data_IF_690336499446
#
_entry.id   IF_690336499446
#
_cell.length_a   1.000
_cell.length_b   1.000
_cell.length_c   1.000
_cell.angle_alpha   90.00
_cell.angle_beta   90.00
_cell.angle_gamma   90.00
#
_symmetry.space_group_name_H-M   'P 1'
#
loop_
_entity.id
_entity.type
_entity.pdbx_description
1 polymer ?
#
# COMPACT_ATOMS: atom_id res chain seq x y z
N UNK A 1 20.39 4.87 9.13
CA UNK A 1 19.65 3.69 8.73
C UNK A 1 18.13 3.75 8.97
N UNK A 2 17.53 3.91 8.30
CA UNK A 2 15.61 3.51 8.45
C UNK A 2 15.45 2.11 7.70
N UNK A 3 14.56 1.45 8.51
CA UNK A 3 14.75 0.21 7.93
C UNK A 3 12.83 0.11 7.94
N UNK A 4 12.44 -0.23 6.31
CA UNK A 4 10.88 -0.27 6.04
C UNK A 4 10.87 -1.91 6.07
N UNK A 5 9.90 -2.49 6.85
CA UNK A 5 9.08 -3.59 6.47
C UNK A 5 7.68 -3.65 5.34
N UNK A 6 8.37 -4.06 4.22
CA UNK A 6 6.78 -3.95 2.96
C UNK A 6 5.72 -5.25 3.63
N UNK A 7 4.73 -5.38 3.46
CA UNK A 7 3.82 -7.11 3.76
C UNK A 7 2.91 -6.11 2.59
N UNK A 8 2.47 -7.24 1.76
CA UNK A 8 1.44 -6.94 0.63
C UNK A 8 0.38 -8.01 0.82
N UNK A 9 -0.70 -7.76 -0.13
CA UNK A 9 -1.96 -9.14 -0.16
C UNK A 9 -2.21 -9.87 0.70
N UNK A 10 -2.33 -9.41 2.04
CA UNK A 10 -2.95 -10.69 3.04
C UNK A 10 -3.79 -11.25 2.92
N UNK A 11 -4.74 -10.26 1.75
CA UNK A 11 -6.09 -10.69 1.49
C UNK A 11 -7.00 -11.45 2.49
N UNK A 12 -6.72 -11.11 3.32
CA UNK A 12 -7.95 -11.71 4.67
C UNK A 12 -9.37 -11.78 5.02
N UNK A 13 -9.52 -12.59 5.45
CA UNK A 13 -11.36 -12.82 4.96
C UNK A 13 -11.99 -12.63 6.65
N UNK A 14 -12.96 -12.45 6.55
CA UNK A 14 -13.98 -13.04 8.03
C UNK A 14 -13.94 -14.40 8.73
N UNK A 15 -14.04 -15.15 8.47
CA UNK A 15 -13.52 -16.24 8.62
C UNK A 15 -12.19 -17.08 8.08
N UNK A 16 -11.30 -17.11 9.83
CA UNK A 16 -10.01 -17.40 9.80
C UNK A 16 -9.31 -18.66 8.92
N UNK A 17 -10.26 -18.99 8.42
CA UNK A 17 -10.34 -20.66 8.24
C UNK A 17 -10.12 -21.10 6.53
N UNK A 18 -10.87 -19.56 5.83
CA UNK A 18 -11.11 -19.64 4.59
C UNK A 18 -9.64 -19.55 3.58
N UNK A 19 -9.71 -20.96 2.86
CA UNK A 19 -8.34 -20.55 1.96
C UNK A 19 -8.56 -19.83 0.88
N UNK A 20 -8.03 -19.38 0.03
CA UNK A 20 -7.68 -18.46 -0.84
C UNK A 20 -6.56 -19.24 -1.65
N UNK A 21 -6.72 -19.97 -3.16
CA UNK A 21 -5.91 -20.30 -4.23
C UNK A 21 -4.81 -21.47 -2.79
N UNK A 22 -5.71 -22.51 -2.25
CA UNK A 22 -4.71 -22.94 -1.34
C UNK A 22 -3.91 -22.69 -0.20
N UNK A 23 -4.31 -21.40 0.04
CA UNK A 23 -3.22 -20.48 0.94
C UNK A 23 -4.52 -20.33 2.32
N UNK A 24 -4.41 -20.35 3.82
CA UNK A 24 -5.05 -19.89 4.94
C UNK A 24 -4.33 -18.81 5.05
N UNK A 25 -4.77 -17.96 4.59
CA UNK A 25 -4.64 -16.41 4.17
C UNK A 25 -3.86 -15.91 6.07
N UNK A 26 -4.90 -15.90 6.59
CA UNK A 26 -4.70 -15.31 8.05
C UNK A 26 -4.10 -16.37 8.72
N UNK A 27 -3.95 -17.83 8.66
CA UNK A 27 -2.41 -18.22 9.48
C UNK A 27 -1.22 -17.94 8.15
N UNK A 28 -1.07 -17.64 7.68
CA UNK A 28 0.02 -17.21 6.97
C UNK A 28 0.19 -15.72 7.34
N UNK A 29 -0.74 -15.08 7.29
CA UNK A 29 -0.33 -13.68 7.91
C UNK A 29 0.17 -13.42 9.27
N UNK A 30 -0.15 -14.44 10.37
CA UNK A 30 -0.19 -14.72 11.40
C UNK A 30 1.41 -14.82 11.83
N UNK A 31 1.52 -15.53 11.07
CA UNK A 31 3.24 -16.22 11.12
C UNK A 31 4.47 -15.07 10.21
N UNK A 32 3.67 -13.97 9.57
CA UNK A 32 4.76 -13.36 8.77
C UNK A 32 4.56 -12.28 10.21
N UNK A 33 3.77 -12.06 10.43
CA UNK A 33 3.46 -11.19 12.14
C UNK A 33 4.28 -11.24 13.06
N UNK A 34 4.29 -12.34 13.49
CA UNK A 34 5.39 -13.46 14.65
C UNK A 34 6.67 -13.43 14.09
N UNK A 35 7.07 -13.89 13.05
CA UNK A 35 8.32 -13.54 12.59
C UNK A 35 8.68 -11.84 12.47
N UNK A 36 8.23 -11.15 12.27
CA UNK A 36 8.88 -9.88 12.47
C UNK A 36 8.71 -9.44 13.53
N UNK A 37 8.20 -10.36 14.52
CA UNK A 37 7.95 -9.52 15.77
C UNK A 37 9.62 -10.16 16.71
N UNK A 38 10.08 -10.99 15.89
CA UNK A 38 10.89 -11.59 16.70
C UNK A 38 12.61 -11.73 16.12
N UNK A 39 12.41 -11.63 14.85
CA UNK A 39 13.78 -11.15 13.98
C UNK A 39 13.99 -9.89 13.39
N UNK A 40 12.79 -9.23 13.29
CA UNK A 40 13.04 -7.53 12.76
C UNK A 40 12.99 -6.79 14.07
N UNK A 41 13.74 -5.33 13.62
CA UNK A 41 13.36 -4.10 14.29
C UNK A 41 12.93 -3.35 13.20
N UNK A 42 11.79 -3.48 12.74
CA UNK A 42 12.02 -1.83 11.40
C UNK A 42 11.25 -0.80 12.03
N UNK A 43 11.46 0.39 11.60
CA UNK A 43 11.42 1.66 11.85
C UNK A 43 9.83 1.85 11.64
N UNK A 44 9.59 1.26 10.84
CA UNK A 44 7.83 1.07 10.66
C UNK A 44 7.51 0.28 9.35
N UNK A 45 6.28 -0.39 9.53
CA UNK A 45 5.59 -1.11 8.05
C UNK A 45 5.07 -0.58 7.36
N UNK A 46 5.07 -1.10 5.88
CA UNK A 46 4.40 -0.59 4.83
C UNK A 46 3.32 -1.49 4.45
N UNK A 47 2.23 -1.19 4.35
CA UNK A 47 1.06 -2.55 4.08
C UNK A 47 0.29 -2.01 2.26
N UNK A 48 0.63 -2.41 1.58
CA UNK A 48 0.67 -2.06 0.02
C UNK A 48 -0.37 -2.42 -0.61
N UNK A 49 -1.56 -2.72 -0.17
CA UNK A 49 -2.79 -3.15 -0.35
C UNK A 49 -3.09 -4.53 -0.33
N UNK A 50 -4.62 -5.04 -1.00
CA UNK A 50 -5.26 -6.23 -0.75
C UNK A 50 -5.19 -6.80 0.73
N UNK A 51 -5.48 -5.78 1.38
CA UNK A 51 -5.56 -6.52 2.95
C UNK A 51 -6.76 -7.34 2.92
N UNK A 52 -7.90 -7.05 2.63
CA UNK A 52 -8.89 -7.73 3.16
C UNK A 52 -9.56 -8.74 1.28
N UNK A 53 -10.04 -9.54 1.11
CA UNK A 53 -10.04 -10.38 0.09
C UNK A 53 -12.21 -10.16 -0.73
N UNK A 54 -12.83 -10.10 1.22
CA UNK A 54 -13.63 -10.19 1.21
C UNK A 54 -14.64 -8.25 1.59
N UNK A 55 -13.71 -7.27 1.48
CA UNK A 55 -14.04 -6.40 1.99
C UNK A 55 -14.44 -6.01 3.67
N UNK A 56 -14.80 -6.99 4.50
CA UNK A 56 -15.76 -7.11 5.57
C UNK A 56 -14.72 -6.98 6.38
N UNK A 57 -16.08 -6.23 7.50
CA UNK A 57 -15.20 -5.27 8.61
C UNK A 57 -14.27 -5.94 9.98
N UNK A 58 -15.00 -7.99 9.50
CA UNK A 58 -14.62 -8.36 10.37
C UNK A 58 -12.55 -9.00 10.43
N UNK A 59 -12.82 -9.06 8.56
CA UNK A 59 -11.25 -9.08 8.04
C UNK A 59 -10.47 -7.86 8.52
N UNK A 60 -10.68 -6.94 8.42
CA UNK A 60 -10.26 -5.75 8.81
C UNK A 60 -10.00 -5.65 10.59
N UNK A 61 -10.58 -5.94 11.03
CA UNK A 61 -10.57 -6.09 12.58
C UNK A 61 -9.33 -7.19 12.68
N UNK A 62 -9.17 -7.91 12.09
CA UNK A 62 -8.58 -9.22 12.28
C UNK A 62 -6.59 -8.80 11.82
N UNK A 63 -7.03 -8.29 10.88
CA UNK A 63 -5.72 -7.38 10.23
C UNK A 63 -5.17 -6.32 11.44
N UNK A 64 -6.40 -5.36 11.79
CA UNK A 64 -6.12 -4.22 12.67
C UNK A 64 -5.29 -5.13 14.17
N UNK A 65 -5.74 -5.93 14.52
CA UNK A 65 -5.48 -6.42 15.73
C UNK A 65 -3.92 -7.44 15.63
N UNK A 66 -3.45 -7.30 14.44
CA UNK A 66 -2.14 -8.11 14.38
C UNK A 66 -1.40 -7.41 14.16
N UNK A 67 -1.71 -6.21 13.13
CA UNK A 67 -0.63 -5.35 12.63
C UNK A 67 0.10 -4.47 14.10
N UNK A 68 -1.10 -4.03 14.80
CA UNK A 68 -0.96 -2.76 15.88
C UNK A 68 -0.70 -3.78 17.25
N UNK A 69 -0.14 -5.43 17.05
CA UNK A 69 0.36 -5.93 18.17
C UNK A 69 1.90 -5.86 18.07
N UNK A 70 2.16 -5.40 16.66
CA UNK A 70 3.71 -5.23 16.10
C UNK A 70 4.26 -4.06 17.37
N UNK A 71 3.63 -2.98 17.75
CA UNK A 71 3.81 -1.83 18.12
C UNK A 71 4.93 -1.49 17.51
N UNK A 72 4.45 -0.81 16.17
CA UNK A 72 5.73 -0.25 15.57
C UNK A 72 4.44 0.45 14.89
N UNK A 73 5.01 1.65 14.05
CA UNK A 73 4.11 3.09 13.40
C UNK A 73 4.32 2.02 11.92
N UNK A 74 2.63 2.20 11.31
CA UNK A 74 2.35 1.56 9.92
C UNK A 74 1.48 2.51 9.28
N UNK A 75 1.71 2.20 7.87
CA UNK A 75 0.95 2.81 6.77
C UNK A 75 0.58 1.49 5.87
N UNK A 76 -1.09 1.95 5.45
CA UNK A 76 -1.66 1.28 4.78
C UNK A 76 -2.19 1.67 3.39
N UNK A 77 -2.02 1.19 2.58
CA UNK A 77 -2.91 1.59 1.16
C UNK A 77 -3.56 0.47 1.03
N UNK A 78 -4.70 1.01 0.06
CA UNK A 78 -6.09 -0.19 -0.27
C UNK A 78 -5.40 -0.72 -1.39
N UNK A 79 -6.11 -2.06 -1.96
CA UNK A 79 -5.98 -2.74 -2.92
C UNK A 79 -7.57 -3.01 -3.72
N UNK A 80 -7.52 -3.57 -4.77
CA UNK A 80 -8.57 -3.61 -5.30
C UNK A 80 -10.09 -4.29 -5.12
N UNK A 81 -9.40 -5.62 -4.34
CA UNK A 81 -10.12 -6.14 -3.11
C UNK A 81 -10.73 -5.27 -1.63
N UNK A 82 -10.17 -4.49 -1.44
CA UNK A 82 -10.34 -3.74 -0.30
C UNK A 82 -11.75 -2.37 -0.86
N UNK A 83 -12.61 -2.80 0.67
CA UNK A 83 -13.31 -1.57 0.85
C UNK A 83 -13.33 -0.22 1.72
N UNK A 84 -13.04 0.57 1.12
CA UNK A 84 -13.04 1.96 1.79
C UNK A 84 -13.29 2.39 2.93
N UNK A 85 -14.57 2.23 2.59
CA UNK A 85 -15.83 3.01 3.54
C UNK A 85 -15.72 1.58 5.18
N UNK A 86 -15.33 0.44 5.08
CA UNK A 86 -15.57 -0.55 5.95
C UNK A 86 -13.74 -0.16 6.63
N UNK A 87 -12.85 -0.04 5.69
CA UNK A 87 -11.48 0.40 6.50
C UNK A 87 -11.61 1.47 7.01
N UNK A 88 -11.57 2.67 6.45
CA UNK A 88 -12.39 3.92 7.06
C UNK A 88 -12.95 3.46 8.31
N UNK A 89 -14.01 3.06 8.46
CA UNK A 89 -14.56 2.70 10.05
C UNK A 89 -14.11 2.10 10.97
N UNK A 90 -12.91 1.14 10.76
CA UNK A 90 -12.19 0.36 11.60
C UNK A 90 -10.99 1.42 11.95
N UNK A 91 -10.46 2.01 10.84
CA UNK A 91 -9.17 3.04 11.63
C UNK A 91 -9.60 4.14 11.61
N UNK A 92 -10.49 4.92 11.30
CA UNK A 92 -10.97 6.12 11.72
C UNK A 92 -10.48 7.36 11.41
N UNK A 93 -9.64 6.69 10.20
CA UNK A 93 -8.75 7.63 9.49
C UNK A 93 -9.64 8.53 8.27
N UNK A 94 -9.25 9.87 8.02
CA UNK A 94 -9.16 9.59 6.51
C UNK A 94 -8.34 9.36 5.56
N UNK A 95 -8.38 8.25 4.97
CA UNK A 95 -7.46 7.89 3.97
C UNK A 95 -7.17 8.60 2.29
N UNK A 96 -6.17 9.44 2.89
CA UNK A 96 -6.25 10.72 1.47
C UNK A 96 -5.15 9.79 0.41
N UNK A 97 -6.11 10.00 -0.49
CA UNK A 97 -5.93 9.68 -2.11
C UNK A 97 -4.26 9.99 -2.28
N UNK A 98 -3.61 10.62 -1.35
CA UNK A 98 -2.14 10.86 -1.89
C UNK A 98 -2.01 11.61 -0.58
N UNK A 99 -0.59 10.48 0.04
CA UNK A 99 -0.30 10.86 1.21
C UNK A 99 1.26 11.52 0.88
N UNK A 100 2.14 12.04 2.10
CA UNK A 100 3.78 12.37 2.29
C UNK A 100 4.14 12.13 3.42
N UNK A 101 4.54 10.73 3.62
CA UNK A 101 5.15 10.43 5.10
C UNK A 101 6.81 10.92 5.26
N UNK A 102 7.00 11.63 6.07
CA UNK A 102 8.68 11.90 5.87
C UNK A 102 9.37 10.72 6.81
N UNK A 103 10.16 9.71 6.60
CA UNK A 103 10.80 8.96 7.18
C UNK A 103 12.01 9.75 7.50
N UNK A 104 12.67 10.70 7.26
CA UNK A 104 13.98 11.38 7.85
C UNK A 104 14.18 12.43 7.27
N UNK A 105 14.82 13.43 7.84
CA UNK A 105 15.41 14.75 7.23
C UNK A 105 15.71 14.65 5.52
N UNK A 106 15.89 13.46 4.93
CA UNK A 106 16.45 13.34 3.68
C UNK A 106 15.55 12.45 2.66
N UNK A 107 14.47 11.68 3.19
CA UNK A 107 13.85 10.72 2.74
C UNK A 107 12.10 10.69 2.44
N UNK A 108 11.42 10.88 1.97
CA UNK A 108 9.73 11.13 1.86
C UNK A 108 9.42 9.85 1.50
N UNK A 109 8.59 8.79 1.68
CA UNK A 109 7.36 7.86 1.44
C UNK A 109 5.88 8.85 0.74
N UNK A 110 5.70 8.61 -0.81
CA UNK A 110 4.62 9.02 -0.52
C UNK A 110 3.59 7.83 -1.09
N UNK A 111 2.56 8.20 -0.60
CA UNK A 111 1.81 6.65 -0.68
C UNK A 111 0.85 7.22 -1.37
N UNK A 112 0.46 6.55 -2.41
CA UNK A 112 -0.79 6.53 -3.92
C UNK A 112 -1.89 6.06 -3.57
N UNK A 113 -3.49 6.31 -3.61
CA UNK A 113 -4.35 5.20 -3.71
C UNK A 113 -4.60 5.39 -5.14
N UNK A 114 -4.31 3.85 -5.71
CA UNK A 114 -4.83 4.33 -7.05
C UNK A 114 -5.94 2.81 -7.29
N UNK A 115 -6.56 2.59 -6.58
CA UNK A 115 -8.15 1.69 -6.75
C UNK A 115 -9.18 2.54 -7.62
N UNK A 116 -9.71 1.91 -8.18
CA UNK A 116 -11.11 2.29 -8.92
C UNK A 116 -12.01 1.48 -8.39
N UNK A 117 -13.14 1.87 -7.83
CA UNK A 117 -14.18 1.53 -7.69
C UNK A 117 -15.24 -0.03 -8.25
N UNK A 118 -15.18 -0.95 -8.49
CA UNK A 118 -15.40 -1.82 -9.22
C UNK A 118 -14.68 -2.41 -10.41
N UNK A 119 -13.32 -2.42 -10.41
CA UNK A 119 -12.45 -2.24 -11.48
C UNK A 119 -11.48 -3.21 -10.55
N UNK A 120 -10.74 -4.52 -10.91
CA UNK A 120 -9.66 -4.80 -10.99
C UNK A 120 -8.39 -4.03 -10.87
N UNK A 121 -8.09 -3.45 -11.97
CA UNK A 121 -7.15 -2.69 -12.41
C UNK A 121 -7.18 -1.14 -12.01
N UNK A 122 -5.98 -0.51 -11.54
CA UNK A 122 -5.62 0.87 -10.82
C UNK A 122 -5.84 2.14 -11.71
N UNK A 123 -5.92 3.34 -11.29
CA UNK A 123 -5.91 4.28 -11.78
C UNK A 123 -5.09 5.64 -11.11
N UNK A 124 -4.87 6.36 -11.49
CA UNK A 124 -4.59 7.57 -10.65
C UNK A 124 -5.59 8.75 -11.08
N UNK A 125 -6.39 9.52 -10.76
CA UNK A 125 -7.11 10.74 -10.93
C UNK A 125 -6.33 11.73 -10.97
N UNK A 126 -6.74 12.75 -12.02
CA UNK A 126 -5.59 14.03 -12.07
C UNK A 126 -5.48 15.09 -11.79
N UNK A 127 -6.47 14.87 -10.11
CA UNK A 127 -6.28 15.79 -8.99
C UNK A 127 -4.75 14.73 -8.04
N UNK A 128 -4.70 13.59 -8.32
CA UNK A 128 -3.67 13.32 -7.87
C UNK A 128 -2.42 13.50 -8.57
N UNK A 129 -2.46 13.57 -10.10
CA UNK A 129 -1.51 13.45 -10.85
C UNK A 129 -0.79 15.32 -10.42
N UNK A 130 -1.62 16.28 -10.62
CA UNK A 130 -1.44 17.20 -9.79
C UNK A 130 -0.65 17.52 -8.55
N UNK A 131 -1.58 16.76 -7.66
CA UNK A 131 -0.58 16.48 -6.15
C UNK A 131 1.06 16.14 -6.06
N UNK A 132 0.79 15.00 -6.98
CA UNK A 132 2.16 13.94 -6.90
C UNK A 132 3.47 15.34 -7.55
N UNK A 133 3.07 15.83 -8.73
CA UNK A 133 3.79 17.16 -9.22
C UNK A 133 4.49 17.89 -8.53
N UNK A 134 3.76 18.85 -7.42
CA UNK A 134 3.56 19.39 -6.64
C UNK A 134 4.38 18.93 -5.55
N UNK A 135 4.31 17.64 -4.64
CA UNK A 135 4.78 17.19 -3.97
C UNK A 135 6.37 16.88 -4.58
N UNK A 136 6.59 16.72 -5.69
CA UNK A 136 7.99 16.10 -6.35
C UNK A 136 8.50 17.49 -5.92
N UNK A 137 8.32 18.21 -6.22
CA UNK A 137 8.76 19.77 -6.40
C UNK A 137 8.95 20.34 -5.12
N UNK A 138 8.24 20.25 -4.17
CA UNK A 138 8.56 20.88 -2.82
C UNK A 138 9.35 19.80 -1.89
N UNK A 139 9.53 19.30 -2.33
CA UNK A 139 10.07 17.59 -1.74
C UNK A 139 12.03 17.33 -2.45
N UNK A 140 12.01 18.62 -3.86
CA UNK A 140 13.19 18.36 -4.92
C UNK A 140 14.49 18.22 -4.26
N UNK A 141 14.40 18.46 -2.57
CA UNK A 141 15.96 18.72 -2.29
C UNK A 141 15.85 17.21 -1.02
N UNK A 142 14.83 16.29 -1.22
CA UNK A 142 14.56 14.96 -0.94
C UNK A 142 14.44 13.87 -1.60
N UNK A 143 15.45 12.52 -1.28
CA UNK A 143 15.08 11.45 -1.76
C UNK A 143 13.63 10.90 -1.62
N UNK A 144 12.65 10.10 -2.66
CA UNK A 144 10.99 10.29 -2.84
C UNK A 144 11.34 8.64 -2.73
N UNK A 145 10.42 7.91 -2.03
CA UNK A 145 9.48 6.00 -2.93
C UNK A 145 8.46 6.94 -2.64
N UNK A 146 8.25 6.31 -3.96
CA UNK A 146 6.29 6.05 -3.87
C UNK A 146 5.96 4.77 -3.74
N UNK A 147 4.52 4.53 -3.27
CA UNK A 147 3.79 3.43 -2.77
C UNK A 147 2.63 3.53 -3.44
N UNK A 148 1.65 2.84 -4.46
CA UNK A 148 0.90 2.26 -5.17
C UNK A 148 0.81 0.24 -4.97
N UNK A 149 -0.62 0.36 -5.15
CA UNK A 149 -0.80 -0.95 -4.80
C UNK A 149 -0.41 -1.74 -6.68
N UNK A 150 -1.14 -0.85 -7.38
CA UNK A 150 -1.26 -1.54 -8.97
C UNK A 150 0.21 -1.12 -9.69
N UNK A 151 0.78 -1.99 -10.46
CA UNK A 151 2.06 -1.65 -10.96
C UNK A 151 1.94 -1.34 -11.73
N UNK A 152 3.00 0.40 -12.05
CA UNK A 152 3.66 1.08 -13.38
C UNK A 152 4.05 0.41 -14.14
N UNK A 153 4.62 -0.66 -14.38
CA UNK A 153 5.66 -1.22 -15.28
C UNK A 153 5.56 -2.51 -15.45
N UNK A 154 4.86 -2.73 -16.87
CA UNK A 154 4.73 -4.48 -17.15
C UNK A 154 5.55 -5.07 -17.02
N UNK A 155 5.18 -6.62 -16.30
CA UNK A 155 5.82 -7.83 -15.98
C UNK A 155 5.70 -8.70 -16.74
N UNK A 156 5.00 -8.28 -18.23
CA UNK A 156 4.77 -9.21 -18.82
C UNK A 156 4.15 -10.76 -18.88
N UNK A 157 3.06 -10.70 -18.13
CA UNK A 157 2.35 -11.63 -17.35
C UNK A 157 0.86 -11.06 -17.47
N UNK A 158 0.11 -12.08 -17.53
CA UNK A 158 -1.81 -11.57 -17.19
C UNK A 158 -1.94 -10.87 -16.17
N UNK A 159 -1.36 -10.73 -15.22
CA UNK A 159 -1.22 -9.19 -14.05
C UNK A 159 -0.91 -8.00 -14.41
N UNK A 160 -1.03 -7.48 -15.97
CA UNK A 160 -0.76 -6.53 -16.62
C UNK A 160 -1.78 -6.08 -17.07
N UNK A 161 -2.94 -7.16 -17.03
CA UNK A 161 -4.44 -6.48 -17.61
C UNK A 161 -4.78 -5.48 -16.55
N UNK A 162 -4.38 -6.02 -15.30
CA UNK A 162 -4.76 -5.04 -13.94
C UNK A 162 -3.92 -4.40 -13.39
N UNK A 163 -2.81 -3.76 -13.65
CA UNK A 163 -2.07 -2.95 -13.52
C UNK A 163 -2.40 -1.35 -13.14
N UNK A 164 -1.65 -0.45 -13.24
CA UNK A 164 -2.01 1.06 -13.63
C UNK A 164 -2.50 1.16 -14.87
N UNK A 165 -3.35 1.66 -15.20
CA UNK A 165 -4.14 1.91 -16.26
C UNK A 165 -3.83 2.95 -17.28
N UNK A 166 -3.45 4.05 -16.07
CA UNK A 166 -2.78 5.38 -17.14
C UNK A 166 -1.32 5.73 -16.67
N UNK A 167 -0.72 4.38 -16.40
CA UNK A 167 0.96 4.17 -16.08
C UNK A 167 1.89 5.35 -16.60
N UNK A 168 1.72 5.56 -18.30
CA UNK A 168 2.27 6.71 -18.91
C UNK A 168 2.38 7.98 -18.73
N UNK A 169 1.14 8.41 -18.03
CA UNK A 169 0.76 9.54 -17.06
C UNK A 169 1.77 9.67 -16.03
N UNK A 170 1.59 8.43 -14.83
CA UNK A 170 2.17 8.77 -13.96
C UNK A 170 3.65 8.28 -14.16
N UNK A 171 4.42 7.44 -14.76
CA UNK A 171 6.22 7.74 -15.20
C UNK A 171 6.44 9.09 -15.80
N UNK A 172 5.60 9.91 -16.88
CA UNK A 172 6.09 10.79 -17.27
C UNK A 172 6.29 11.67 -16.07
N UNK A 173 5.92 11.95 -15.15
CA UNK A 173 6.03 12.99 -13.50
C UNK A 173 7.51 12.40 -13.06
N UNK A 174 7.78 11.38 -12.79
CA UNK A 174 8.86 10.64 -12.18
C UNK A 174 9.88 10.87 -12.69
N UNK A 175 9.92 10.03 -14.18
CA UNK A 175 11.33 9.17 -14.71
C UNK A 175 12.78 10.38 -14.63
N UNK A 176 12.74 11.86 -15.18
CA UNK A 176 13.28 12.45 -15.19
C UNK A 176 13.58 13.27 -13.88
N UNK A 177 13.03 12.64 -12.67
CA UNK A 177 13.72 13.70 -11.46
C UNK A 177 14.60 12.73 -10.88
N UNK A 178 15.73 13.31 -10.92
CA UNK A 178 16.70 12.58 -10.29
C UNK A 178 16.75 12.40 -8.57
N UNK A 179 15.45 12.46 -7.94
CA UNK A 179 14.85 12.81 -6.40
C UNK A 179 14.23 11.46 -6.20
N UNK A 180 13.97 10.83 -7.13
CA UNK A 180 12.87 10.01 -7.04
C UNK A 180 13.73 9.02 -7.16
N UNK A 181 13.47 7.96 -6.15
CA UNK A 181 14.15 6.62 -6.09
C UNK A 181 13.88 5.11 -6.37
N UNK A 182 12.65 5.30 -5.90
CA UNK A 182 11.86 4.28 -5.94
C UNK A 182 10.73 4.35 -6.28
N UNK A 183 9.90 3.55 -6.94
CA UNK A 183 8.38 3.05 -6.87
C UNK A 183 7.86 1.56 -6.50
#
# INVERSE_FOLDING_TARGET
MIKIIQITDPHLTKDKNTEIRACKTYSSFKRVIHWIDRNEKPNFILVSGDISDDGSIESYLLYKNKIESLNKPFFSILGNHDNHDNFKLIFQNNFPIVQSIPLSDEWVLIVLDSTVTGKEGGALINNQLIKIRKLIEINSHKNLIFCLHHHPIEMGFWIDEIGLQNKDQFLSLILDKPNVKAV
#
